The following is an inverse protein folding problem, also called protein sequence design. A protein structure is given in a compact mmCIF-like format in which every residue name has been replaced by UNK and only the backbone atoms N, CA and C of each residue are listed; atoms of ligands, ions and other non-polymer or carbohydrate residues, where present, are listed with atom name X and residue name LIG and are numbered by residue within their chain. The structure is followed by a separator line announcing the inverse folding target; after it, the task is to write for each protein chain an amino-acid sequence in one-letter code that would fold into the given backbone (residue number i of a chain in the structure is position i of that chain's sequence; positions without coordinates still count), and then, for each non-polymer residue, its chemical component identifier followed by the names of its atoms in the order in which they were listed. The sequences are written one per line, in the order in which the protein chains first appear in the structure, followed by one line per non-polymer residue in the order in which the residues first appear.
data_IF_046530304639
#
_entry.id   IF_046530304639
#
_cell.length_a   1.000
_cell.length_b   1.000
_cell.length_c   1.000
_cell.angle_alpha   90.00
_cell.angle_beta   90.00
_cell.angle_gamma   90.00
#
_symmetry.space_group_name_H-M   'P 1'
#
loop_
_entity.id
_entity.type
_entity.pdbx_description
1 polymer ?
#
# COMPACT_ATOMS: atom_id res chain seq x y z
N UNK A 1 9.56 9.28 -25.02
CA UNK A 1 8.76 10.40 -23.75
C UNK A 1 8.05 10.37 -22.81
N UNK A 2 7.66 10.62 -21.99
CA UNK A 2 6.85 10.25 -20.67
C UNK A 2 6.51 11.32 -20.11
N UNK A 3 5.01 11.18 -20.17
CA UNK A 3 3.91 12.76 -20.24
C UNK A 3 2.63 12.24 -19.50
N UNK A 4 1.52 13.44 -19.64
CA UNK A 4 0.24 12.86 -19.62
C UNK A 4 -0.42 13.46 -20.40
N UNK A 5 -1.16 12.71 -20.79
CA UNK A 5 -2.22 12.76 -22.49
C UNK A 5 -3.40 12.34 -22.09
N UNK A 6 -4.40 13.42 -22.57
CA UNK A 6 -5.52 13.03 -22.52
C UNK A 6 -6.04 11.53 -23.31
N UNK A 7 -6.58 10.74 -23.26
CA UNK A 7 -7.31 9.24 -23.72
C UNK A 7 -8.99 9.26 -23.84
N UNK A 8 -9.08 8.87 -25.21
CA UNK A 8 -11.03 8.96 -25.22
C UNK A 8 -11.22 7.76 -24.75
N UNK A 9 -11.90 7.36 -23.94
CA UNK A 9 -12.87 6.01 -23.81
C UNK A 9 -14.32 6.21 -23.89
N UNK A 10 -14.83 5.34 -24.61
CA UNK A 10 -16.37 5.55 -24.43
C UNK A 10 -16.82 6.83 -24.66
N UNK A 11 -16.43 8.04 -25.50
CA UNK A 11 -16.58 9.12 -25.13
C UNK A 11 -16.20 10.48 -24.01
N UNK A 12 -15.72 9.33 -22.81
CA UNK A 12 -14.96 10.68 -21.97
C UNK A 12 -13.21 10.48 -22.17
N UNK A 13 -12.86 11.64 -22.43
CA UNK A 13 -11.58 11.87 -22.07
C UNK A 13 -11.18 12.14 -20.77
N UNK A 14 -9.80 11.46 -20.38
CA UNK A 14 -9.23 10.99 -19.24
C UNK A 14 -8.04 11.32 -19.08
N UNK A 15 -7.53 12.17 -18.69
CA UNK A 15 -5.90 12.38 -19.00
C UNK A 15 -5.51 11.31 -17.42
N UNK A 16 -4.40 11.09 -18.63
CA UNK A 16 -3.29 9.75 -18.33
C UNK A 16 -1.81 9.74 -18.26
N UNK A 17 -1.09 8.92 -17.53
CA UNK A 17 0.09 9.30 -17.56
C UNK A 17 0.60 8.39 -18.96
N UNK A 18 1.15 8.43 -19.64
CA UNK A 18 2.26 7.45 -20.54
C UNK A 18 3.34 7.03 -20.85
N UNK A 19 3.91 6.82 -21.84
CA UNK A 19 5.60 6.32 -21.90
C UNK A 19 4.96 6.36 -23.34
N UNK A 20 5.95 6.78 -24.12
CA UNK A 20 6.11 6.62 -25.60
C UNK A 20 7.84 6.45 -26.07
N UNK A 21 8.01 5.21 -26.71
CA UNK A 21 9.34 4.89 -27.40
C UNK A 21 9.41 4.63 -28.72
N UNK A 22 10.16 4.77 -29.38
CA UNK A 22 11.13 4.57 -30.54
C UNK A 22 12.45 3.90 -30.63
N UNK A 23 12.37 2.57 -31.11
CA UNK A 23 13.82 1.94 -31.27
C UNK A 23 14.42 2.56 -32.74
N UNK A 24 15.35 2.01 -32.86
CA UNK A 24 16.37 2.58 -33.87
C UNK A 24 15.94 2.00 -34.97
N UNK A 25 15.27 0.81 -35.02
CA UNK A 25 14.46 0.01 -36.29
C UNK A 25 13.30 0.11 -36.48
N UNK A 26 12.63 0.60 -35.63
CA UNK A 26 11.26 1.02 -35.62
C UNK A 26 10.80 1.98 -36.69
N UNK A 27 9.54 1.71 -37.58
CA UNK A 27 9.00 3.78 -38.01
C UNK A 27 8.32 3.78 -37.84
N UNK A 28 7.67 3.51 -36.18
CA UNK A 28 6.95 3.81 -35.98
C UNK A 28 7.10 4.06 -34.43
N UNK A 29 6.76 5.37 -33.05
CA UNK A 29 6.59 5.12 -32.00
C UNK A 29 5.82 3.88 -31.34
N UNK A 30 5.87 3.56 -30.17
CA UNK A 30 5.05 2.80 -28.88
C UNK A 30 4.95 3.15 -28.24
N UNK A 31 3.12 3.49 -27.96
CA UNK A 31 2.77 4.34 -26.81
C UNK A 31 2.26 3.19 -25.62
N UNK A 32 2.63 3.34 -24.71
CA UNK A 32 2.10 2.84 -23.13
C UNK A 32 1.27 3.59 -22.54
N UNK A 33 0.00 3.50 -22.54
CA UNK A 33 -0.76 4.53 -21.29
C UNK A 33 -1.33 3.70 -20.16
N UNK A 34 -0.89 4.58 -19.03
CA UNK A 34 -1.74 4.18 -17.69
C UNK A 34 -2.65 3.58 -17.52
N UNK A 35 -2.92 2.54 -17.41
CA UNK A 35 -4.68 2.18 -17.11
C UNK A 35 -5.21 3.20 -15.72
N UNK A 36 -4.42 3.41 -15.19
CA UNK A 36 -4.98 4.77 -14.18
C UNK A 36 -5.17 5.80 -14.42
N UNK A 37 -6.32 6.57 -13.94
CA UNK A 37 -6.33 8.46 -14.50
C UNK A 37 -5.75 8.92 -13.77
N UNK A 38 -5.04 10.11 -14.26
CA UNK A 38 -4.01 10.99 -13.66
C UNK A 38 -4.95 11.66 -12.78
N UNK A 39 -4.51 12.16 -11.68
CA UNK A 39 -4.67 12.97 -10.14
C UNK A 39 -4.08 14.04 -10.20
N UNK A 40 -4.45 15.18 -10.45
CA UNK A 40 -4.21 16.65 -10.16
C UNK A 40 -3.58 17.06 -8.91
N UNK A 41 -2.57 17.89 -8.47
CA UNK A 41 -2.29 18.44 -6.94
C UNK A 41 -2.08 17.16 -6.11
N UNK A 42 -1.48 15.90 -6.65
CA UNK A 42 -1.08 15.06 -5.87
C UNK A 42 0.40 14.88 -6.33
N UNK A 43 1.32 14.33 -5.65
CA UNK A 43 2.78 13.96 -5.52
C UNK A 43 2.61 12.27 -6.31
N UNK A 44 3.23 12.26 -8.02
CA UNK A 44 3.05 10.87 -8.13
C UNK A 44 4.47 10.27 -8.66
N UNK A 45 4.90 9.64 -7.93
CA UNK A 45 6.09 9.18 -8.76
C UNK A 45 5.97 8.47 -9.89
N UNK A 46 6.36 8.46 -11.20
CA UNK A 46 6.45 8.07 -12.43
C UNK A 46 8.09 7.22 -13.17
N UNK A 47 8.02 6.18 -13.46
CA UNK A 47 9.33 5.81 -13.90
C UNK A 47 8.91 4.54 -14.99
N UNK A 48 9.67 4.33 -15.93
CA UNK A 48 9.56 3.63 -17.07
C UNK A 48 10.90 3.23 -17.27
N UNK A 49 10.70 1.61 -17.91
CA UNK A 49 11.89 1.20 -18.21
C UNK A 49 11.61 0.33 -19.79
N UNK A 50 12.57 -0.43 -19.92
CA UNK A 50 12.72 -0.99 -21.78
C UNK A 50 13.92 -1.78 -22.00
N UNK A 51 14.16 -2.57 -21.66
CA UNK A 51 15.16 -4.08 -21.57
C UNK A 51 15.56 -4.63 -23.43
N UNK A 52 15.30 -3.74 -24.15
CA UNK A 52 15.16 -3.90 -25.61
C UNK A 52 14.39 -5.16 -26.17
N UNK A 53 13.54 -5.92 -25.04
CA UNK A 53 12.17 -6.28 -25.51
C UNK A 53 10.96 -5.77 -24.92
N UNK A 54 10.72 -5.32 -23.99
CA UNK A 54 9.79 -5.09 -23.06
C UNK A 54 10.08 -3.70 -22.64
N UNK A 55 8.59 -2.64 -22.77
CA UNK A 55 8.72 -1.47 -22.69
C UNK A 55 7.75 -1.65 -21.00
N UNK A 56 8.06 -1.19 -19.88
CA UNK A 56 7.18 -0.93 -18.80
C UNK A 56 6.81 0.05 -18.56
N UNK A 57 5.47 0.37 -18.26
CA UNK A 57 5.46 2.15 -17.38
C UNK A 57 4.66 1.69 -15.58
N UNK A 58 5.66 2.48 -14.87
CA UNK A 58 5.35 2.53 -13.49
C UNK A 58 4.72 3.76 -12.69
N UNK A 59 3.44 3.60 -12.11
CA UNK A 59 2.91 4.77 -10.83
C UNK A 59 3.24 4.45 -9.25
N UNK A 60 3.67 5.27 -9.15
CA UNK A 60 3.74 4.70 -7.55
C UNK A 60 4.49 3.38 -6.96
N UNK A 61 5.10 2.96 -7.75
CA UNK A 61 5.96 1.77 -7.83
C UNK A 61 5.15 0.38 -8.33
N UNK A 62 3.98 0.88 -8.41
CA UNK A 62 2.94 -0.30 -9.25
C UNK A 62 3.57 -0.08 -10.78
N UNK A 63 3.45 -1.40 -11.35
CA UNK A 63 3.28 -1.42 -12.88
C UNK A 63 2.16 -1.08 -13.73
N UNK A 64 1.97 -0.22 -14.11
CA UNK A 64 0.61 -0.16 -14.81
C UNK A 64 0.33 -0.17 -16.08
N UNK A 65 1.19 -0.04 -17.35
CA UNK A 65 1.21 -0.50 -18.61
C UNK A 65 2.65 -1.38 -18.93
N UNK A 66 2.59 -2.51 -19.74
CA UNK A 66 3.62 -2.86 -21.01
C UNK A 66 3.17 -3.36 -22.13
N UNK A 67 4.37 -3.28 -22.83
CA UNK A 67 4.29 -3.77 -24.47
C UNK A 67 5.13 -4.22 -24.94
N UNK A 68 5.30 -5.51 -25.74
CA UNK A 68 6.41 -5.63 -26.52
C UNK A 68 6.60 -5.11 -28.19
N UNK A 69 5.41 -3.69 -28.27
CA UNK A 69 5.67 -3.26 -29.58
C UNK A 69 6.97 -2.78 -30.16
N UNK A 70 7.79 -2.50 -29.33
CA UNK A 70 9.51 -2.58 -29.24
C UNK A 70 10.46 -3.45 -29.12
N UNK A 71 11.59 -3.83 -30.50
CA UNK A 71 12.21 -4.21 -30.10
C UNK A 71 13.89 -3.97 -30.30
N UNK A 72 15.03 -4.22 -30.36
CA UNK A 72 16.24 -3.51 -30.57
C UNK A 72 16.63 -2.69 -29.45
N UNK A 73 17.88 -2.11 -30.10
CA UNK A 73 18.36 -0.82 -29.26
C UNK A 73 17.42 0.32 -29.45
N UNK A 74 17.45 1.33 -28.83
CA UNK A 74 17.08 2.90 -28.59
C UNK A 74 18.30 3.79 -29.00
N UNK A 75 19.88 3.23 -28.96
CA UNK A 75 20.44 3.99 -29.42
C UNK A 75 22.10 3.11 -29.82
N UNK A 76 21.77 2.52 -30.93
CA UNK A 76 22.71 1.80 -31.85
C UNK A 76 23.81 2.39 -32.25
N UNK A 77 24.96 2.18 -32.78
CA UNK A 77 26.42 2.64 -32.86
C UNK A 77 25.85 3.06 -34.25
N UNK A 78 24.83 2.78 -35.13
CA UNK A 78 24.94 3.12 -36.69
C UNK A 78 23.88 4.65 -36.32
N UNK A 79 22.69 4.50 -35.54
CA UNK A 79 21.99 5.71 -35.08
C UNK A 79 22.49 6.76 -34.42
N UNK A 80 23.74 6.47 -34.04
CA UNK A 80 24.53 7.28 -32.84
C UNK A 80 24.46 8.21 -32.93
N UNK A 81 23.80 9.21 -32.82
CA UNK A 81 23.68 11.03 -32.41
C UNK A 81 23.55 11.72 -31.15
N UNK A 82 24.51 12.76 -31.27
CA UNK A 82 24.06 13.38 -29.54
C UNK A 82 22.32 13.98 -29.84
N UNK A 83 21.69 13.94 -28.73
CA UNK A 83 20.23 14.22 -28.57
C UNK A 83 20.33 14.99 -27.53
N UNK A 84 19.17 15.67 -27.15
CA UNK A 84 18.95 16.84 -26.12
C UNK A 84 17.96 15.82 -25.53
N UNK A 85 18.27 15.82 -23.64
CA UNK A 85 17.12 15.23 -22.87
C UNK A 85 16.57 16.54 -22.30
N UNK A 86 15.19 16.81 -23.11
CA UNK A 86 14.13 17.73 -22.43
C UNK A 86 13.37 17.29 -21.42
N UNK A 87 13.24 18.49 -20.33
CA UNK A 87 12.54 18.34 -18.97
C UNK A 87 11.21 19.45 -18.90
N UNK A 88 10.19 19.06 -18.77
CA UNK A 88 9.27 20.34 -18.45
C UNK A 88 8.51 20.98 -19.71
N UNK A 89 8.35 19.57 -20.81
CA UNK A 89 8.01 19.95 -22.34
C UNK A 89 8.57 19.17 -23.32
N UNK A 90 8.24 19.61 -24.54
CA UNK A 90 8.62 18.90 -25.83
C UNK A 90 8.98 19.93 -26.65
N UNK A 91 9.96 19.84 -27.73
CA UNK A 91 10.14 20.81 -28.81
C UNK A 91 9.42 21.65 -29.72
N UNK A 92 7.98 21.26 -29.48
CA UNK A 92 7.33 21.44 -30.41
C UNK A 92 6.92 23.13 -30.14
N UNK A 93 6.42 23.48 -30.96
CA UNK A 93 5.94 25.06 -31.25
C UNK A 93 4.71 25.46 -30.25
N UNK A 94 3.93 24.15 -30.63
CA UNK A 94 2.46 23.81 -30.06
C UNK A 94 2.51 24.03 -28.29
N UNK A 95 3.30 24.53 -27.56
CA UNK A 95 3.50 24.70 -26.51
C UNK A 95 2.96 23.56 -25.34
N UNK A 96 3.49 22.44 -25.95
CA UNK A 96 3.20 21.22 -25.11
C UNK A 96 4.21 21.61 -23.58
N UNK A 97 3.86 22.33 -22.74
CA UNK A 97 4.80 22.51 -21.78
C UNK A 97 3.86 21.94 -20.49
N UNK A 98 5.18 21.52 -19.88
CA UNK A 98 4.25 20.66 -18.28
C UNK A 98 4.24 22.16 -17.21
N UNK A 99 3.05 22.19 -16.19
CA UNK A 99 2.39 22.74 -15.66
C UNK A 99 2.35 22.37 -14.21
N UNK A 100 3.57 22.58 -13.50
CA UNK A 100 3.58 21.55 -12.35
C UNK A 100 5.05 21.74 -11.35
N UNK A 101 5.05 20.56 -10.19
CA UNK A 101 5.75 20.82 -9.68
C UNK A 101 7.53 19.34 -10.13
N UNK A 102 8.38 19.26 -10.15
CA UNK A 102 9.15 18.53 -9.99
C UNK A 102 9.77 18.20 -9.06
N UNK A 103 10.27 17.01 -8.37
CA UNK A 103 10.85 16.67 -7.09
C UNK A 103 12.84 16.56 -7.52
N UNK A 104 12.76 14.95 -8.25
CA UNK A 104 13.69 14.54 -8.83
C UNK A 104 13.55 14.34 -9.87
N UNK A 105 14.79 14.12 -10.69
CA UNK A 105 14.58 13.06 -12.00
C UNK A 105 16.05 12.22 -12.06
N UNK A 106 15.76 11.09 -12.62
CA UNK A 106 17.12 10.16 -12.75
C UNK A 106 16.74 8.83 -13.87
N UNK A 107 18.17 9.01 -14.28
CA UNK A 107 17.87 8.46 -15.17
C UNK A 107 19.44 7.15 -15.24
N UNK A 108 18.95 5.90 -15.60
CA UNK A 108 19.77 4.83 -15.68
C UNK A 108 20.13 4.33 -17.05
N UNK A 109 21.52 3.57 -17.52
CA UNK A 109 21.53 3.06 -18.19
C UNK A 109 21.22 1.58 -18.70
N UNK A 110 20.41 1.03 -17.38
CA UNK A 110 19.74 -0.13 -17.63
C UNK A 110 18.31 -0.26 -17.45
N UNK A 111 17.55 -1.40 -17.56
CA UNK A 111 15.78 -1.13 -17.09
C UNK A 111 16.14 -2.13 -15.63
N UNK A 112 16.06 -1.20 -14.70
CA UNK A 112 15.85 -1.55 -13.20
C UNK A 112 14.35 -2.43 -13.25
N UNK A 113 14.42 -3.45 -12.45
CA UNK A 113 13.53 -4.18 -11.50
C UNK A 113 12.09 -2.77 -10.80
N UNK A 114 11.09 -4.02 -10.68
CA UNK A 114 9.97 -2.98 -9.92
C UNK A 114 10.60 -2.92 -8.68
N UNK A 115 11.24 -3.90 -7.77
CA UNK A 115 11.73 -3.89 -6.83
C UNK A 115 12.88 -2.84 -6.55
N UNK A 116 13.13 -2.90 -7.42
CA UNK A 116 14.65 -1.59 -7.30
C UNK A 116 14.09 -0.31 -7.51
N UNK A 117 12.94 -0.14 -8.38
CA UNK A 117 12.86 1.26 -8.31
C UNK A 117 11.33 1.67 -7.11
N UNK A 118 11.06 0.76 -6.65
CA UNK A 118 10.60 1.16 -5.01
C UNK A 118 11.46 1.43 -3.88
N UNK A 119 12.67 0.63 -3.92
CA UNK A 119 13.31 0.94 -3.22
C UNK A 119 14.09 2.41 -3.50
N UNK A 120 14.55 3.07 -4.63
CA UNK A 120 15.04 4.20 -4.97
C UNK A 120 13.74 5.17 -4.87
N UNK A 121 12.77 4.87 -4.82
CA UNK A 121 11.86 5.36 -4.42
C UNK A 121 11.57 5.78 -2.89
N UNK A 122 11.80 4.91 -1.96
CA UNK A 122 11.60 4.68 -0.51
C UNK A 122 12.81 5.56 0.03
N UNK A 123 14.13 5.15 -0.64
CA UNK A 123 15.38 5.67 -0.01
C UNK A 123 16.42 6.99 -0.62
N UNK A 124 16.05 7.41 -1.60
CA UNK A 124 16.46 7.89 -2.47
C UNK A 124 17.57 7.29 -3.67
N UNK A 125 18.23 8.03 -4.08
CA UNK A 125 19.21 7.23 -5.27
C UNK A 125 20.78 7.96 -4.78
N UNK A 126 20.79 6.41 -4.35
CA UNK A 126 22.49 6.80 -3.74
C UNK A 126 23.56 6.88 -4.80
N UNK A 127 24.38 7.68 -4.58
CA UNK A 127 25.57 8.00 -5.88
C UNK A 127 26.67 7.34 -6.00
N UNK A 128 26.15 5.97 -5.61
CA UNK A 128 27.35 4.80 -6.05
C UNK A 128 26.95 3.34 -7.06
N UNK A 129 25.40 3.89 -7.66
CA UNK A 129 25.12 3.27 -8.48
C UNK A 129 26.03 3.58 -9.99
N UNK A 130 26.88 2.32 -10.20
CA UNK A 130 28.03 2.65 -11.52
C UNK A 130 26.61 2.73 -13.04
N UNK A 131 25.62 2.32 -12.56
CA UNK A 131 24.50 2.40 -13.81
C UNK A 131 23.75 3.63 -14.16
N UNK A 132 23.82 4.39 -12.91
CA UNK A 132 23.34 5.81 -13.32
C UNK A 132 24.11 6.66 -14.02
N UNK A 133 23.14 7.21 -15.32
CA UNK A 133 23.92 8.04 -16.09
C UNK A 133 23.51 9.60 -15.68
N UNK A 134 22.30 9.61 -15.16
CA UNK A 134 21.97 11.30 -14.24
C UNK A 134 21.10 11.12 -12.96
N UNK A 135 21.20 12.29 -12.41
CA UNK A 135 20.53 12.23 -11.42
C UNK A 135 20.28 14.24 -11.23
N UNK A 136 18.87 14.29 -10.99
CA UNK A 136 18.71 15.97 -10.20
C UNK A 136 17.68 16.20 -9.23
N UNK A 137 18.24 16.55 -8.12
CA UNK A 137 17.34 16.90 -7.12
C UNK A 137 16.60 18.88 -7.54
N UNK A 138 17.05 19.13 -8.56
CA UNK A 138 16.93 20.74 -8.75
C UNK A 138 17.03 21.65 -7.91
N UNK A 139 17.84 21.78 -7.12
CA UNK A 139 18.59 22.55 -6.13
C UNK A 139 19.62 23.40 -6.67
N UNK A 140 20.08 23.11 -7.51
CA UNK A 140 21.17 24.00 -8.20
C UNK A 140 20.84 23.73 -9.61
N UNK A 141 19.73 24.41 -10.28
CA UNK A 141 19.34 23.64 -12.13
C UNK A 141 20.79 24.41 -13.20
N UNK A 142 21.05 25.46 -12.63
CA UNK A 142 22.33 26.47 -13.29
C UNK A 142 23.21 25.51 -13.59
N UNK A 143 23.88 24.55 -12.51
CA UNK A 143 24.64 23.67 -12.99
C UNK A 143 24.52 22.35 -13.95
N UNK A 144 23.49 22.28 -14.13
CA UNK A 144 22.76 21.04 -14.86
C UNK A 144 21.89 21.06 -15.79
N UNK A 145 21.29 22.26 -15.90
CA UNK A 145 20.22 22.34 -17.44
C UNK A 145 20.31 23.73 -18.17
N UNK A 146 19.71 24.23 -18.91
CA UNK A 146 20.04 25.11 -19.97
C UNK A 146 18.37 25.22 -20.11
N UNK A 147 17.60 26.40 -19.60
CA UNK A 147 16.39 26.87 -20.30
C UNK A 147 16.40 26.95 -21.83
N UNK A 148 15.65 25.95 -22.44
CA UNK A 148 15.39 25.98 -24.09
C UNK A 148 14.46 27.84 -24.62
N UNK A 149 13.47 27.38 -24.06
CA UNK A 149 12.56 28.41 -24.90
C UNK A 149 12.16 29.52 -24.29
N UNK A 150 11.81 29.68 -22.97
CA UNK A 150 11.74 31.64 -22.22
C UNK A 150 12.87 31.83 -21.30
N UNK A 151 14.34 31.61 -21.89
CA UNK A 151 15.32 31.86 -21.27
C UNK A 151 15.70 31.92 -19.67
N UNK A 152 14.37 31.48 -18.70
CA UNK A 152 14.49 32.15 -17.50
C UNK A 152 14.29 30.45 -16.66
N UNK A 153 14.44 30.00 -15.25
CA UNK A 153 14.94 28.80 -15.16
C UNK A 153 13.47 28.70 -14.49
N UNK A 154 12.77 27.69 -13.54
CA UNK A 154 11.20 27.25 -13.29
C UNK A 154 12.03 27.72 -11.78
N UNK A 155 10.91 28.30 -11.18
CA UNK A 155 11.01 28.86 -9.79
C UNK A 155 11.30 27.69 -8.90
N UNK A 156 12.43 27.46 -8.01
CA UNK A 156 12.83 26.43 -7.00
C UNK A 156 11.95 26.79 -5.20
N UNK A 157 11.11 25.93 -5.02
CA UNK A 157 10.05 25.87 -3.65
C UNK A 157 10.82 24.99 -3.10
N UNK A 158 11.07 25.34 -1.57
CA UNK A 158 10.92 24.19 -0.48
C UNK A 158 9.74 24.16 -0.05
N UNK A 159 8.72 22.72 -0.69
CA UNK A 159 7.83 21.65 0.00
C UNK A 159 8.22 21.37 1.22
N UNK A 160 7.86 21.51 2.06
CA UNK A 160 7.25 20.58 2.89
C UNK A 160 6.52 19.96 2.36
N UNK A 161 7.00 18.06 1.92
CA UNK A 161 6.30 17.53 1.79
C UNK A 161 5.39 17.06 3.05
N UNK A 162 3.70 17.13 2.93
CA UNK A 162 3.37 17.14 4.51
C UNK A 162 3.49 15.46 4.64
N UNK A 163 4.35 15.37 5.95
CA UNK A 163 4.75 14.58 6.31
C UNK A 163 3.49 13.19 6.11
N UNK A 164 3.62 11.97 5.78
CA UNK A 164 2.84 11.29 4.74
C UNK A 164 1.15 11.14 5.87
N UNK A 165 0.45 11.95 5.43
CA UNK A 165 -0.67 11.80 5.86
C UNK A 165 -1.36 10.49 6.32
N UNK A 166 -1.31 9.76 6.96
CA UNK A 166 -2.01 8.96 7.31
C UNK A 166 -3.22 8.88 6.49
N UNK A 167 -4.04 8.68 4.84
CA UNK A 167 -4.42 8.71 4.59
C UNK A 167 -5.72 7.48 5.42
N UNK A 168 -6.46 8.32 6.41
CA UNK A 168 -7.82 8.01 6.75
C UNK A 168 -8.85 8.94 5.65
N UNK A 169 -9.67 7.78 4.97
CA UNK A 169 -9.93 6.42 4.55
C UNK A 169 -8.51 5.94 3.91
N UNK A 170 -7.86 4.98 4.00
CA UNK A 170 -6.90 4.62 3.00
C UNK A 170 -7.22 4.11 2.17
N UNK A 171 -6.97 4.78 0.79
CA UNK A 171 -7.47 3.94 -0.27
C UNK A 171 -6.04 3.57 -0.39
N UNK A 172 -5.98 1.96 -0.66
CA UNK A 172 -5.17 1.28 -0.75
C UNK A 172 -4.06 2.10 -1.92
N UNK A 173 -2.62 1.61 -1.94
CA UNK A 173 -1.72 1.95 -2.88
C UNK A 173 -2.27 1.21 -4.03
N UNK A 174 -2.40 1.21 -5.54
CA UNK A 174 -2.64 0.87 -6.22
C UNK A 174 -1.70 -0.40 -6.42
N UNK A 175 -1.39 -1.10 -5.65
CA UNK A 175 -1.16 -2.61 -5.87
C UNK A 175 -1.62 -2.85 -7.06
N UNK A 176 -0.24 -3.44 -8.05
CA UNK A 176 -0.77 -4.14 -9.26
C UNK A 176 -1.42 -4.67 -9.35
N UNK A 177 -2.53 -4.96 -10.06
CA UNK A 177 -3.93 -5.60 -9.70
C UNK A 177 -3.25 -7.49 -10.29
N UNK A 178 -3.49 -7.58 -9.32
CA UNK A 178 -3.15 -9.40 -9.29
C UNK A 178 -3.94 -9.65 -10.26
N UNK A 179 -3.62 -11.10 -11.02
CA UNK A 179 -4.12 -11.66 -11.90
C UNK A 179 -5.77 -11.67 -11.18
N UNK A 180 -5.83 -11.73 -10.35
CA UNK A 180 -7.46 -11.97 -9.83
C UNK A 180 -8.57 -10.35 -9.42
N UNK A 181 -7.90 -9.24 -10.05
CA UNK A 181 -7.91 -7.92 -10.32
C UNK A 181 -9.14 -7.51 -11.42
N UNK A 182 -8.19 -8.21 -12.38
CA UNK A 182 -8.64 -8.45 -13.85
C UNK A 182 -10.45 -9.47 -13.89
N UNK A 183 -10.91 -8.20 -14.68
CA UNK A 183 -11.98 -8.06 -14.95
C UNK A 183 -12.90 -9.11 -15.74
N UNK A 184 -11.94 -9.96 -16.85
CA UNK A 184 -12.11 -10.81 -17.84
C UNK A 184 -11.60 -12.02 -16.78
N UNK A 185 -10.26 -11.91 -16.30
CA UNK A 185 -10.16 -13.39 -15.64
C UNK A 185 -10.99 -13.77 -14.23
N UNK A 186 -11.51 -12.57 -13.39
CA UNK A 186 -12.88 -13.05 -12.65
C UNK A 186 -13.99 -13.25 -13.47
N UNK A 187 -14.03 -12.97 -14.39
CA UNK A 187 -15.29 -13.10 -15.46
C UNK A 187 -15.29 -14.86 -15.80
N UNK A 188 -13.64 -14.86 -16.59
CA UNK A 188 -13.63 -16.10 -16.60
C UNK A 188 -13.51 -17.77 -15.98
N UNK A 189 -12.21 -17.32 -14.72
CA UNK A 189 -12.00 -18.16 -13.93
C UNK A 189 -12.78 -19.46 -13.44
N UNK A 190 -14.22 -19.70 -13.80
CA UNK A 190 -14.67 -21.03 -13.77
C UNK A 190 -14.04 -21.32 -15.22
N UNK A 191 -14.30 -21.14 -16.00
CA UNK A 191 -15.03 -21.82 -17.51
C UNK A 191 -13.26 -21.69 -17.73
N UNK A 192 -12.01 -21.25 -17.57
CA UNK A 192 -10.74 -21.34 -18.08
C UNK A 192 -10.29 -22.30 -17.16
N UNK A 193 -9.64 -23.58 -17.37
CA UNK A 193 -9.41 -24.60 -16.54
C UNK A 193 -7.52 -24.31 -16.66
N UNK A 194 -7.22 -23.59 -16.90
CA UNK A 194 -5.60 -23.36 -16.24
C UNK A 194 -5.60 -22.30 -15.15
N UNK A 195 -6.58 -21.36 -14.89
CA UNK A 195 -6.56 -20.66 -14.33
C UNK A 195 -6.51 -21.28 -12.82
N UNK A 196 -7.52 -22.66 -13.01
CA UNK A 196 -7.43 -23.24 -11.96
C UNK A 196 -6.17 -24.28 -11.46
N UNK A 197 -4.88 -24.02 -12.08
CA UNK A 197 -4.32 -24.68 -11.86
C UNK A 197 -3.82 -25.10 -10.28
N UNK A 198 -2.82 -25.62 -9.64
CA UNK A 198 -2.51 -25.77 -8.22
C UNK A 198 -1.55 -24.19 -7.65
N UNK A 199 -2.47 -24.16 -7.01
CA UNK A 199 -1.71 -22.79 -6.54
C UNK A 199 -0.89 -23.14 -4.66
N UNK A 200 0.04 -22.36 -4.76
CA UNK A 200 0.34 -22.40 -3.37
C UNK A 200 0.51 -21.27 -2.37
N UNK A 201 -0.10 -20.95 -1.69
CA UNK A 201 -0.36 -19.43 -0.81
C UNK A 201 0.79 -20.14 0.26
N UNK A 202 1.67 -18.72 0.09
CA UNK A 202 2.48 -18.77 1.70
C UNK A 202 2.40 -17.73 2.61
N UNK A 203 1.71 -18.68 4.08
CA UNK A 203 1.37 -17.52 4.97
C UNK A 203 2.55 -17.01 6.15
N UNK A 204 2.18 -16.51 6.85
CA UNK A 204 3.29 -16.23 7.96
C UNK A 204 2.33 -16.25 9.25
N UNK A 205 3.03 -17.18 10.50
CA UNK A 205 2.49 -16.99 11.77
C UNK A 205 3.42 -16.63 12.84
N UNK A 206 3.32 -15.18 13.13
CA UNK A 206 4.25 -14.46 14.27
C UNK A 206 3.62 -15.00 15.33
N UNK A 207 4.39 -15.44 16.33
CA UNK A 207 3.78 -15.97 17.72
C UNK A 207 4.55 -15.21 18.44
N UNK A 208 4.19 -14.92 19.54
CA UNK A 208 4.82 -14.19 20.96
C UNK A 208 5.16 -14.49 21.58
N UNK A 209 6.49 -14.92 22.53
CA UNK A 209 6.99 -15.34 23.64
C UNK A 209 7.05 -14.04 24.56
N UNK A 210 7.10 -15.00 25.92
CA UNK A 210 7.63 -13.62 26.73
C UNK A 210 9.14 -13.49 26.61
N UNK A 211 10.35 -12.85 27.23
CA UNK A 211 11.90 -12.73 26.72
C UNK A 211 12.23 -13.63 27.46
N UNK A 212 11.70 -14.79 28.02
CA UNK A 212 12.03 -15.97 28.39
C UNK A 212 11.83 -17.22 27.63
N UNK A 213 11.58 -16.63 26.38
CA UNK A 213 10.65 -17.80 25.66
C UNK A 213 9.79 -19.08 26.30
N UNK A 214 9.18 -18.99 27.23
CA UNK A 214 8.80 -20.31 28.03
C UNK A 214 7.41 -19.92 27.85
N UNK A 215 6.72 -19.09 27.71
CA UNK A 215 4.73 -18.77 27.49
C UNK A 215 4.91 -18.32 26.15
N UNK A 216 4.69 -19.27 25.05
CA UNK A 216 4.07 -18.39 23.68
C UNK A 216 2.78 -17.90 23.79
N UNK A 217 1.95 -17.40 22.64
CA UNK A 217 0.73 -16.71 22.62
C UNK A 217 -0.17 -17.89 21.88
N UNK A 218 -0.11 -18.47 21.06
CA UNK A 218 -0.33 -20.15 20.11
C UNK A 218 0.60 -20.77 20.89
N UNK A 219 -0.13 -21.98 21.02
CA UNK A 219 0.72 -23.50 21.29
C UNK A 219 1.49 -24.21 19.51
N UNK A 220 2.30 -24.38 19.48
CA UNK A 220 2.64 -24.92 18.19
C UNK A 220 1.99 -26.22 17.78
N UNK A 221 1.19 -26.80 18.82
CA UNK A 221 0.24 -27.70 19.22
C UNK A 221 -0.86 -27.39 17.87
N UNK A 222 -1.56 -26.10 18.38
CA UNK A 222 -2.75 -25.13 17.23
C UNK A 222 -2.19 -24.88 16.27
N UNK A 223 -1.26 -24.44 16.25
CA UNK A 223 -0.39 -23.58 14.84
C UNK A 223 -0.49 -24.87 13.89
N UNK A 224 -0.32 -25.98 14.34
CA UNK A 224 -0.25 -26.72 13.51
C UNK A 224 -1.88 -27.70 13.17
N UNK A 225 -2.38 -27.71 13.69
CA UNK A 225 -3.69 -28.30 13.85
C UNK A 225 -4.66 -27.49 13.07
N UNK A 226 -4.67 -26.20 13.18
CA UNK A 226 -5.27 -24.71 12.38
C UNK A 226 -4.55 -25.35 10.84
N UNK A 227 -2.92 -25.17 10.44
CA UNK A 227 -2.60 -24.95 9.14
C UNK A 227 -3.16 -26.64 8.56
N UNK A 228 -2.89 -27.33 9.13
CA UNK A 228 -4.04 -28.88 8.72
C UNK A 228 -5.44 -28.30 8.21
N UNK A 229 -6.12 -28.04 9.00
CA UNK A 229 -7.78 -27.53 9.01
C UNK A 229 -7.85 -27.01 7.44
N UNK A 230 -6.49 -26.22 7.76
CA UNK A 230 -6.75 -24.83 6.54
C UNK A 230 -6.36 -25.19 5.26
N UNK A 231 -5.42 -26.18 5.08
CA UNK A 231 -4.89 -27.20 3.95
C UNK A 231 -6.28 -28.40 3.48
N UNK A 232 -6.80 -28.71 4.63
CA UNK A 232 -8.03 -29.57 4.41
C UNK A 232 -9.11 -29.34 4.05
N UNK A 233 -9.30 -27.89 4.38
CA UNK A 233 -10.37 -26.89 4.03
C UNK A 233 -10.45 -26.65 2.17
N UNK A 234 -9.28 -25.99 1.59
CA UNK A 234 -8.99 -25.63 0.61
C UNK A 234 -8.28 -26.59 -0.47
N UNK A 235 -8.11 -28.14 -0.19
CA UNK A 235 -7.75 -28.92 -0.80
C UNK A 235 -8.24 -29.32 -2.28
N UNK A 236 -9.56 -28.96 -1.79
CA UNK A 236 -10.79 -29.32 -2.95
C UNK A 236 -10.72 -28.45 -4.31
N UNK A 237 -9.95 -27.70 -3.95
CA UNK A 237 -9.76 -26.04 -4.94
C UNK A 237 -8.44 -26.07 -5.39
N UNK A 238 -7.66 -27.21 -5.52
CA UNK A 238 -6.16 -27.23 -6.05
C UNK A 238 -5.28 -26.02 -4.93
N UNK A 239 -6.10 -25.62 -3.70
CA UNK A 239 -5.02 -24.68 -2.94
C UNK A 239 -4.38 -25.09 -2.35
N UNK A 240 -3.16 -25.05 -1.34
CA UNK A 240 -2.29 -25.98 -0.76
C UNK A 240 -1.53 -24.17 -0.12
N UNK A 241 -1.88 -24.11 1.40
CA UNK A 241 -1.25 -23.47 1.98
C UNK A 241 0.02 -23.73 2.76
N UNK A 242 1.13 -22.68 2.70
CA UNK A 242 2.19 -23.04 3.33
C UNK A 242 2.94 -21.84 4.36
N UNK A 243 3.32 -22.85 5.42
CA UNK A 243 3.49 -22.15 6.84
C UNK A 243 4.68 -22.08 6.85
N UNK A 244 4.92 -20.43 7.36
CA UNK A 244 6.25 -19.83 8.05
C UNK A 244 6.13 -19.76 9.75
N UNK A 245 6.28 -19.79 10.32
CA UNK A 245 6.18 -19.56 12.02
C UNK A 245 8.03 -18.52 11.76
N UNK A 246 7.37 -17.30 12.78
CA UNK A 246 8.38 -16.49 13.70
C UNK A 246 8.18 -16.10 14.81
N UNK A 247 9.23 -16.00 15.35
CA UNK A 247 9.04 -16.24 16.66
C UNK A 247 9.08 -14.74 17.15
N UNK A 248 8.81 -14.33 18.36
CA UNK A 248 8.84 -12.59 18.24
C UNK A 248 8.95 -12.55 20.29
N UNK A 249 10.05 -12.40 21.06
CA UNK A 249 10.69 -12.33 22.06
C UNK A 249 9.97 -10.84 22.61
N UNK A 250 8.35 -11.04 23.29
CA UNK A 250 8.33 -9.28 23.69
C UNK A 250 7.21 -9.71 25.24
N UNK A 251 7.71 -9.79 26.38
CA UNK A 251 6.34 -9.92 27.31
C UNK A 251 5.30 -8.62 27.35
N UNK A 252 5.99 -7.44 27.17
CA UNK A 252 5.19 -6.25 26.89
C UNK A 252 3.99 -6.23 25.90
N UNK A 253 4.38 -7.11 24.54
CA UNK A 253 2.96 -7.09 23.22
C UNK A 253 2.47 -8.22 23.59
N UNK A 254 2.77 -9.35 24.55
CA UNK A 254 2.23 -10.68 24.81
C UNK A 254 1.40 -10.48 25.51
N UNK A 255 1.34 -9.41 26.85
CA UNK A 255 0.15 -8.82 27.29
C UNK A 255 -1.03 -8.03 26.57
N UNK A 256 -0.73 -7.83 25.92
CA UNK A 256 -1.74 -6.97 24.59
C UNK A 256 -2.46 -7.82 24.19
N UNK A 257 -3.90 -7.32 23.88
CA UNK A 257 -4.88 -7.88 23.20
C UNK A 257 -4.47 -7.21 21.24
N UNK A 258 -4.27 -8.22 20.45
CA UNK A 258 -4.28 -7.91 19.12
C UNK A 258 -5.61 -7.74 18.20
N UNK A 259 -6.10 -6.79 18.29
CA UNK A 259 -7.44 -6.13 17.48
C UNK A 259 -6.98 -6.06 16.21
N UNK A 260 -7.46 -6.86 15.28
CA UNK A 260 -7.36 -6.91 13.71
C UNK A 260 -7.93 -5.91 13.01
N UNK A 261 -7.64 -4.93 12.25
CA UNK A 261 -8.47 -3.91 11.65
C UNK A 261 -9.25 -2.68 12.61
N UNK A 262 -9.72 -3.03 13.93
CA UNK A 262 -10.33 -2.07 14.45
C UNK A 262 -9.58 -1.19 15.50
N UNK A 263 -9.40 0.09 14.65
CA UNK A 263 -9.05 1.25 15.21
C UNK A 263 -9.84 1.47 16.65
N UNK A 264 -8.69 2.18 17.45
CA UNK A 264 -9.09 2.79 18.53
C UNK A 264 -10.65 3.62 18.47
N UNK A 265 -10.42 4.20 17.60
CA UNK A 265 -10.82 5.48 17.44
C UNK A 265 -12.55 4.59 16.60
N UNK A 266 -12.49 3.68 16.30
CA UNK A 266 -13.97 3.04 16.14
C UNK A 266 -14.71 2.69 17.17
N UNK A 267 -14.26 2.73 18.07
CA UNK A 267 -14.77 1.93 19.14
C UNK A 267 -16.04 2.60 20.31
N UNK A 268 -16.72 2.57 20.38
CA UNK A 268 -17.95 3.53 20.93
C UNK A 268 -17.83 4.98 19.79
N UNK A 269 -17.61 4.47 18.61
CA UNK A 269 -18.35 6.15 17.63
C UNK A 269 -19.67 6.26 17.15
N UNK A 270 -20.78 5.15 17.73
CA UNK A 270 -22.06 5.53 17.61
C UNK A 270 -22.48 4.90 15.81
N UNK A 271 -21.38 3.53 15.70
CA UNK A 271 -21.76 2.74 14.32
C UNK A 271 -21.21 1.84 14.65
N UNK A 272 -21.93 0.56 14.02
CA UNK A 272 -21.19 -0.67 14.40
C UNK A 272 -20.58 -1.18 13.08
N UNK A 273 -19.27 -1.39 13.57
CA UNK A 273 -18.04 -1.50 12.79
C UNK A 273 -17.63 -2.73 12.71
N UNK A 274 -18.06 -3.79 11.99
CA UNK A 274 -17.88 -5.12 11.30
C UNK A 274 -16.94 -5.77 12.13
N UNK A 275 -15.72 -5.18 11.84
CA UNK A 275 -14.12 -5.55 12.67
C UNK A 275 -14.17 -5.45 14.18
N UNK A 276 -15.15 -4.68 14.35
CA UNK A 276 -15.17 -4.13 16.15
C UNK A 276 -15.87 -4.70 16.48
N UNK A 277 -17.21 -5.71 15.68
CA UNK A 277 -17.98 -6.99 16.88
C UNK A 277 -17.51 -7.70 16.98
N UNK A 278 -16.53 -7.72 18.65
CA UNK A 278 -16.23 -8.52 19.44
C UNK A 278 -16.56 -8.85 20.81
N UNK A 279 -16.24 -9.42 21.25
CA UNK A 279 -16.79 -9.72 23.44
C UNK A 279 -15.24 -8.67 23.47
N UNK A 280 -14.71 -8.91 22.81
CA UNK A 280 -12.93 -7.85 23.73
C UNK A 280 -12.93 -6.70 23.20
N UNK A 281 -13.95 -6.23 22.62
CA UNK A 281 -14.23 -4.55 22.55
C UNK A 281 -15.74 -4.49 22.72
N UNK A 282 -16.50 -5.48 23.57
CA UNK A 282 -17.37 -4.88 24.07
C UNK A 282 -18.67 -4.81 22.90
N UNK A 283 -18.32 -5.57 22.38
CA UNK A 283 -19.08 -5.64 20.71
C UNK A 283 -19.14 -3.94 20.24
N UNK A 284 -17.82 -3.51 19.96
CA UNK A 284 -17.46 -2.46 19.55
C UNK A 284 -18.02 -1.13 20.61
N UNK A 285 -17.47 -0.97 21.81
CA UNK A 285 -18.22 0.03 22.97
C UNK A 285 -19.39 -0.10 23.39
N UNK A 286 -20.10 -1.16 22.79
CA UNK A 286 -22.08 -1.34 22.91
C UNK A 286 -22.79 -0.69 21.65
N UNK A 287 -21.86 -0.55 20.39
CA UNK A 287 -22.54 0.06 19.10
C UNK A 287 -23.41 -1.15 18.45
N UNK A 288 -22.33 -2.39 18.58
CA UNK A 288 -23.19 -3.61 17.53
C UNK A 288 -23.82 -4.51 18.25
N UNK A 289 -24.18 -4.10 19.84
CA UNK A 289 -25.02 -5.13 20.75
C UNK A 289 -25.34 -4.64 21.97
N UNK A 290 -26.43 -4.18 22.12
CA UNK A 290 -27.01 -3.44 23.37
C UNK A 290 -27.18 -4.65 23.92
N UNK A 291 -26.31 -5.08 25.40
CA UNK A 291 -26.28 -5.97 26.44
C UNK A 291 -27.78 -5.38 27.18
N UNK A 292 -27.94 -4.76 27.57
CA UNK A 292 -29.89 -4.18 28.61
C UNK A 292 -29.46 -2.57 29.09
N UNK A 293 -30.57 -2.05 29.03
CA UNK A 293 -30.65 -0.82 30.47
C UNK A 293 -29.21 -0.38 31.70
N UNK A 294 -28.74 0.37 31.52
CA UNK A 294 -27.90 0.23 32.25
C UNK A 294 -29.01 1.61 33.25
N UNK A 295 -28.71 1.30 34.73
CA UNK A 295 -29.26 2.45 35.34
C UNK A 295 -28.82 3.02 36.51
N UNK A 296 -28.38 4.10 36.89
CA UNK A 296 -27.68 5.54 37.11
C UNK A 296 -27.10 5.27 38.63
N UNK A 297 -27.92 4.06 38.96
CA UNK A 297 -27.10 4.04 40.54
C UNK A 297 -26.25 2.23 40.16
N UNK A 298 -25.81 2.01 39.18
CA UNK A 298 -25.10 0.94 38.78
C UNK A 298 -23.82 1.76 37.96
N UNK A 299 -23.69 2.87 37.84
CA UNK A 299 -22.68 3.39 37.34
C UNK A 299 -22.05 4.16 38.41
N UNK A 300 -20.55 3.41 38.43
CA UNK A 300 -19.22 3.93 39.82
C UNK A 300 -19.65 2.99 41.10
N UNK A 301 -20.73 2.21 40.46
CA UNK A 301 -20.93 1.73 42.24
C UNK A 301 -19.57 0.29 42.94
N UNK A 302 -18.65 0.77 42.15
CA UNK A 302 -17.38 -0.12 42.50
C UNK A 302 -17.29 -1.71 42.31
N UNK A 303 -18.02 -2.01 41.67
CA UNK A 303 -18.50 -3.75 40.78
C UNK A 303 -18.30 -3.23 38.99
N UNK A 304 -17.74 -3.44 38.15
CA UNK A 304 -17.56 -3.49 36.91
C UNK A 304 -19.13 -4.44 36.67
N UNK A 305 -20.01 -3.35 36.17
CA UNK A 305 -21.50 -4.22 35.35
C UNK A 305 -21.40 -3.68 33.89
N UNK A 306 -21.54 -5.36 33.23
CA UNK A 306 -21.52 -5.51 32.00
C UNK A 306 -22.08 -4.64 30.85
N UNK A 307 -23.51 -4.79 31.36
CA UNK A 307 -24.52 -3.79 30.93
C UNK A 307 -24.35 -2.04 30.39
N UNK A 308 -23.67 -2.01 31.82
CA UNK A 308 -23.31 -0.16 31.71
C UNK A 308 -21.94 -0.28 31.36
N UNK A 309 -20.97 -1.13 30.81
CA UNK A 309 -19.81 -1.18 29.99
C UNK A 309 -19.75 -1.22 28.62
N UNK A 310 -20.16 0.41 28.21
CA UNK A 310 -20.46 0.77 26.79
C UNK A 310 -19.88 2.61 26.83
N UNK A 311 -20.10 2.92 25.95
CA UNK A 311 -19.97 4.15 25.35
C UNK A 311 -20.72 4.81 25.82
N UNK A 312 -22.21 5.08 26.14
CA UNK A 312 -23.05 5.59 26.54
C UNK A 312 -23.21 6.03 28.23
N UNK A 313 -22.50 4.38 27.85
CA UNK A 313 -22.26 4.82 30.15
C UNK A 313 -21.03 4.81 30.86
N UNK A 314 -20.09 5.49 29.94
CA UNK A 314 -18.66 5.79 29.97
C UNK A 314 -18.30 4.52 30.53
N UNK A 315 -18.49 3.36 30.01
CA UNK A 315 -17.48 2.30 30.81
C UNK A 315 -17.78 1.93 32.06
N UNK A 316 -19.20 1.83 32.55
CA UNK A 316 -19.63 1.48 33.79
C UNK A 316 -19.40 3.42 34.44
N UNK A 317 -19.01 4.64 33.96
CA UNK A 317 -18.16 5.77 34.43
C UNK A 317 -16.72 5.46 35.53
N UNK A 318 -15.79 4.43 34.76
CA UNK A 318 -14.81 3.83 34.75
C UNK A 318 -14.25 2.64 35.21
N UNK A 319 -15.57 2.05 36.25
CA UNK A 319 -15.18 0.89 37.01
C UNK A 319 -14.57 -0.15 36.19
N UNK A 320 -15.32 -0.27 35.17
CA UNK A 320 -14.51 -1.84 34.20
C UNK A 320 -13.09 -1.57 33.70
N UNK A 321 -12.55 -0.39 34.14
CA UNK A 321 -11.43 -0.13 33.69
C UNK A 321 -10.42 0.32 35.21
N UNK A 322 -10.90 0.28 35.78
CA UNK A 322 -9.89 -0.11 37.04
C UNK A 322 -9.56 -1.40 37.49
N UNK A 323 -8.35 -0.62 37.76
CA UNK A 323 -7.75 -2.06 38.28
C UNK A 323 -7.29 -2.85 39.55
N UNK A 324 -8.31 -1.80 40.56
CA UNK A 324 -8.59 -2.18 41.85
C UNK A 324 -9.96 -2.91 41.83
N UNK A 325 -10.61 -2.66 41.57
CA UNK A 325 -11.76 -3.25 40.86
C UNK A 325 -11.99 -4.71 40.02
N UNK A 326 -11.54 -4.73 39.02
CA UNK A 326 -11.53 -6.01 38.05
C UNK A 326 -10.05 -6.41 37.25
N UNK A 327 -10.34 -7.20 36.85
CA UNK A 327 -9.35 -8.04 35.53
C UNK A 327 -9.61 -6.36 34.54
N UNK A 328 -8.81 -5.75 34.18
CA UNK A 328 -9.00 -4.86 33.35
C UNK A 328 -8.05 -5.30 31.63
N UNK A 329 -7.79 -6.29 31.41
CA UNK A 329 -7.60 -7.09 30.48
C UNK A 329 -8.65 -7.64 29.52
N UNK A 330 -10.13 -8.35 31.01
CA UNK A 330 -10.86 -8.87 30.09
C UNK A 330 -12.02 -7.58 30.05
N UNK A 331 -12.00 -6.73 30.49
CA UNK A 331 -13.05 -5.93 30.88
C UNK A 331 -12.70 -4.49 30.71
N UNK A 332 -11.94 -3.86 30.63
CA UNK A 332 -11.71 -2.88 29.63
C UNK A 332 -11.69 -2.31 28.15
N UNK A 333 -12.94 -1.72 28.45
CA UNK A 333 -13.70 -1.50 26.49
C UNK A 333 -13.07 -0.13 26.04
N UNK A 334 -12.78 0.57 27.21
CA UNK A 334 -12.46 2.28 26.87
C UNK A 334 -11.39 2.39 25.76
N UNK A 335 -11.17 3.20 24.57
CA UNK A 335 -10.21 3.10 24.16
C UNK A 335 -9.26 3.86 24.67
N UNK A 336 -10.24 4.73 25.40
CA UNK A 336 -8.79 5.87 25.89
C UNK A 336 -8.12 5.37 27.45
N UNK A 337 -8.77 4.94 27.80
CA UNK A 337 -8.11 4.19 29.32
C UNK A 337 -6.54 3.94 28.80
N UNK A 338 -5.82 4.31 30.32
CA UNK A 338 -4.37 4.23 29.75
C UNK A 338 -4.08 2.86 30.40
N UNK A 339 -5.10 2.13 31.21
CA UNK A 339 -4.72 0.75 31.39
C UNK A 339 -5.37 -0.02 30.03
N UNK A 340 -5.81 0.44 29.21
CA UNK A 340 -5.88 -0.27 28.02
C UNK A 340 -4.82 -1.13 27.60
N UNK A 341 -4.47 -2.55 27.58
CA UNK A 341 -3.66 -3.29 26.70
C UNK A 341 -4.07 -3.49 25.42
N UNK A 342 -5.21 -3.01 24.61
CA UNK A 342 -5.26 -3.57 23.50
C UNK A 342 -4.36 -2.77 22.47
N UNK A 343 -3.61 -3.21 21.33
CA UNK A 343 -2.86 -2.69 20.21
C UNK A 343 -3.90 -3.49 18.76
N UNK A 344 -4.16 -2.18 18.36
CA UNK A 344 -4.31 -2.38 16.63
C UNK A 344 -3.53 -2.75 15.89
N UNK A 345 -4.17 -4.01 15.35
CA UNK A 345 -3.43 -4.50 13.75
C UNK A 345 -3.61 -4.28 13.17
N UNK A 346 -3.01 -3.47 12.01
CA UNK A 346 -4.48 -3.44 10.22
C UNK A 346 -3.48 -4.26 9.78
N UNK A 347 -4.36 -5.51 8.99
CA UNK A 347 -3.88 -6.30 8.39
C UNK A 347 -3.43 -5.77 6.70
N UNK A 348 -2.58 -5.94 6.42
CA UNK A 348 -1.75 -5.77 5.31
C UNK A 348 -2.34 -6.78 4.01
N UNK A 349 -3.00 -6.41 3.06
CA UNK A 349 -3.81 -7.82 2.25
C UNK A 349 -2.48 -8.56 2.16
N UNK A 350 -3.12 -10.04 1.83
CA UNK A 350 -1.94 -11.11 1.23
C UNK A 350 -1.79 -10.27 0.01
N UNK A 351 -0.41 -10.82 -0.21
CA UNK A 351 -0.04 -10.91 -1.90
C UNK A 351 0.50 -11.97 -2.65
N UNK A 352 -0.76 -12.96 -2.59
CA UNK A 352 -0.49 -14.38 -3.07
C UNK A 352 0.40 -13.80 -4.87
N UNK A 353 1.23 -14.63 -4.47
CA UNK A 353 2.67 -14.41 -5.88
C UNK A 353 2.17 -15.36 -6.68
#
# INVERSE_FOLDING_TARGET
MIGIQSVEYSGRKDPRFFFSLRTDRARNATTVFAHHRYHANAWTHVAASYDGRQMKLYVNGARVGASAGQLGDLHSAFMSSCRTLLIGGDSSEDGHNFRGYLASFTLWKTAKSQEELKQSYHRGVHGGDSLLVFNADFSKMENQWIPEKDSHYPSWEIMLLPGPKLASPLIPPPCGLTVCDNIDVIKNYNSYWPLRNEKLIRYRVINIHDDRRLNPTVSKQQIELQHQALNKAFSGYNITWDLTITEVLNTTIRNRIILVNCEKSKIGNDHCDPECDHPLTGYDGGDCRFLGRCYVWKRRDGICNMECNNILDDFDDGDCCDPTITDVRKTCFDPDAPERQAVSVVFLKLQIA
#
